data_IF_836856929326
#
_entry.id   IF_836856929326
#
_cell.length_a   1.000
_cell.length_b   1.000
_cell.length_c   1.000
_cell.angle_alpha   90.00
_cell.angle_beta   90.00
_cell.angle_gamma   90.00
#
_symmetry.space_group_name_H-M   'P 1'
#
loop_
_entity.id
_entity.type
_entity.pdbx_description
1 polymer ?
#
# COMPACT_ATOMS: atom_id res chain seq x y z
N UNK A 1 56.72 45.32 41.60
CA UNK A 1 57.89 44.86 40.61
C UNK A 1 58.21 43.72 39.60
N UNK A 2 58.82 44.13 38.05
CA UNK A 2 58.88 43.84 36.63
C UNK A 2 58.50 42.46 36.56
N UNK A 3 57.81 42.40 35.54
CA UNK A 3 58.06 40.99 34.22
C UNK A 3 57.76 39.58 34.94
N UNK A 4 57.54 38.89 33.74
CA UNK A 4 57.64 37.60 32.99
C UNK A 4 56.38 37.45 32.11
N UNK A 5 56.97 37.98 30.69
CA UNK A 5 55.98 37.30 29.41
C UNK A 5 56.00 35.69 29.16
N UNK A 6 55.49 34.49 29.35
CA UNK A 6 55.43 33.97 27.90
C UNK A 6 54.30 33.46 27.36
N UNK A 7 53.93 33.80 26.84
CA UNK A 7 53.21 32.76 25.15
C UNK A 7 53.22 31.84 24.89
N UNK A 8 51.92 31.18 25.17
CA UNK A 8 51.21 30.05 24.56
C UNK A 8 50.50 29.89 23.45
N UNK A 9 50.38 30.35 22.54
CA UNK A 9 49.34 30.04 20.97
C UNK A 9 49.61 28.59 21.37
N UNK A 10 48.22 28.14 21.45
CA UNK A 10 47.78 26.79 20.84
C UNK A 10 46.09 27.06 20.52
N UNK A 11 46.09 27.75 18.77
CA UNK A 11 45.29 27.41 18.15
C UNK A 11 44.82 25.83 17.97
N UNK A 12 44.05 25.21 18.18
CA UNK A 12 43.44 23.98 18.64
C UNK A 12 41.85 24.25 17.71
N UNK A 13 41.88 24.68 15.98
CA UNK A 13 41.10 24.81 15.12
C UNK A 13 41.24 22.86 14.76
N UNK A 14 40.15 22.25 15.63
CA UNK A 14 39.32 20.81 15.77
C UNK A 14 38.54 21.40 14.79
N UNK A 15 38.60 21.34 13.63
CA UNK A 15 37.00 21.79 12.20
C UNK A 15 36.63 19.99 12.39
N UNK A 16 35.33 19.70 13.28
CA UNK A 16 34.83 19.01 13.05
C UNK A 16 33.82 19.55 11.66
N UNK A 17 34.14 18.95 10.56
CA UNK A 17 33.17 18.43 9.89
C UNK A 17 32.62 17.45 9.99
N UNK A 18 31.44 17.53 11.28
CA UNK A 18 30.39 16.57 11.38
C UNK A 18 30.46 16.72 9.92
N UNK A 19 30.30 16.17 8.62
CA UNK A 19 29.39 15.46 7.64
C UNK A 19 28.11 15.82 8.03
N UNK A 20 27.18 16.47 7.73
CA UNK A 20 25.61 16.62 8.33
C UNK A 20 25.53 15.28 7.16
N UNK A 21 25.44 14.36 7.58
CA UNK A 21 24.39 13.70 6.63
C UNK A 21 23.11 14.35 6.22
N UNK A 22 23.26 14.30 4.88
CA UNK A 22 22.02 15.30 4.12
C UNK A 22 20.51 14.65 4.70
N UNK A 23 20.31 16.00 5.29
CA UNK A 23 19.04 15.44 5.16
C UNK A 23 18.13 15.40 4.28
N UNK A 24 18.27 14.09 4.08
CA UNK A 24 17.36 13.23 2.84
C UNK A 24 16.41 13.83 3.41
N UNK A 25 15.65 14.34 2.39
CA UNK A 25 14.44 14.43 2.73
C UNK A 25 13.24 13.20 2.71
N UNK A 26 12.31 13.75 3.44
CA UNK A 26 11.84 12.30 4.37
C UNK A 26 10.71 11.81 3.09
N UNK A 27 11.34 10.69 3.33
CA UNK A 27 10.98 9.38 2.03
C UNK A 27 9.82 9.55 2.39
N UNK A 28 8.74 10.06 1.21
CA UNK A 28 7.34 9.75 1.45
C UNK A 28 7.01 8.17 1.45
N UNK A 29 6.62 7.96 2.50
CA UNK A 29 5.98 6.23 2.70
C UNK A 29 4.66 6.10 2.71
N UNK A 30 4.03 7.43 2.71
CA UNK A 30 2.78 7.07 2.18
C UNK A 30 2.28 6.25 1.56
N UNK A 31 1.48 5.71 1.46
CA UNK A 31 0.46 4.49 0.35
C UNK A 31 -0.17 5.54 -0.26
N UNK A 32 -0.83 6.99 -0.30
CA UNK A 32 -1.22 8.04 -0.21
C UNK A 32 -0.91 8.48 -1.94
N UNK A 33 -1.71 8.74 -3.05
CA UNK A 33 -1.02 9.61 -4.28
C UNK A 33 -1.47 9.04 -5.15
N UNK A 34 -1.04 9.38 -6.52
CA UNK A 34 -1.44 9.16 -7.56
C UNK A 34 -0.52 7.71 -8.40
N UNK A 35 -1.36 6.62 -8.97
CA UNK A 35 -0.37 5.49 -9.16
C UNK A 35 -0.62 5.46 -10.98
N UNK A 36 0.49 5.84 -11.81
CA UNK A 36 0.31 5.04 -13.15
C UNK A 36 0.90 4.41 -13.67
N UNK A 37 -0.02 3.62 -14.58
CA UNK A 37 0.45 2.19 -14.94
C UNK A 37 -0.45 1.61 -15.97
N UNK A 38 -0.82 0.04 -16.10
CA UNK A 38 -0.87 -0.59 -17.30
C UNK A 38 -2.57 -1.28 -16.41
N UNK A 39 -3.64 -1.23 -17.08
CA UNK A 39 -4.92 -2.05 -16.91
C UNK A 39 -4.63 -3.16 -17.37
N UNK A 40 -4.39 -4.44 -17.47
CA UNK A 40 -4.50 -5.66 -18.09
C UNK A 40 -5.68 -6.40 -17.70
N UNK A 41 -6.85 -6.48 -19.13
CA UNK A 41 -8.00 -7.24 -18.76
C UNK A 41 -8.09 -8.09 -19.41
N UNK A 42 -8.66 -9.23 -19.05
CA UNK A 42 -9.83 -10.33 -19.45
C UNK A 42 -10.51 -10.17 -19.87
N UNK A 43 -10.97 -9.40 -20.73
CA UNK A 43 -12.53 -8.98 -21.22
C UNK A 43 -12.98 -9.94 -22.30
N UNK A 44 -14.52 -10.10 -21.61
CA UNK A 44 -15.21 -10.77 -22.43
C UNK A 44 -15.81 -10.25 -23.66
N UNK A 45 -15.22 -11.07 -25.02
CA UNK A 45 -16.04 -10.53 -26.12
C UNK A 45 -16.73 -11.22 -26.53
N UNK A 46 -17.69 -10.77 -27.85
CA UNK A 46 -18.81 -11.90 -28.63
C UNK A 46 -17.70 -12.89 -29.54
N UNK A 47 -16.51 -12.76 -29.38
CA UNK A 47 -15.48 -13.59 -30.42
C UNK A 47 -14.38 -14.59 -28.93
N UNK A 48 -14.89 -14.54 -27.87
CA UNK A 48 -14.25 -14.85 -26.79
C UNK A 48 -13.25 -14.23 -25.92
N UNK A 49 -12.51 -14.06 -24.98
CA UNK A 49 -11.77 -13.77 -24.01
C UNK A 49 -10.37 -12.68 -25.19
N UNK A 50 -11.11 -11.49 -24.87
CA UNK A 50 -9.72 -10.67 -25.46
C UNK A 50 -9.15 -10.39 -24.75
N UNK A 51 -7.32 -10.66 -24.72
CA UNK A 51 -6.39 -9.81 -23.69
C UNK A 51 -6.41 -8.45 -24.42
N UNK A 52 -6.84 -7.05 -23.55
CA UNK A 52 -6.98 -6.07 -23.66
C UNK A 52 -5.75 -5.51 -22.44
N UNK A 53 -5.03 -4.34 -23.09
CA UNK A 53 -4.23 -3.57 -22.31
C UNK A 53 -3.95 -2.26 -22.67
N UNK A 54 -4.70 -1.32 -21.38
CA UNK A 54 -4.73 0.42 -21.24
C UNK A 54 -3.69 0.74 -19.94
N UNK A 55 -3.54 2.48 -20.36
CA UNK A 55 -3.34 2.68 -19.71
C UNK A 55 -3.96 3.17 -18.72
N UNK A 56 -3.66 3.34 -17.47
CA UNK A 56 -4.57 3.24 -16.43
C UNK A 56 -3.78 4.28 -15.22
N UNK A 57 -4.62 5.03 -14.49
CA UNK A 57 -4.38 5.79 -13.31
C UNK A 57 -5.55 5.23 -12.23
N UNK A 58 -4.47 5.04 -10.83
CA UNK A 58 -5.24 4.80 -9.97
C UNK A 58 -4.73 6.56 -8.74
N UNK A 59 -6.15 6.52 -7.76
CA UNK A 59 -5.53 7.37 -7.22
C UNK A 59 -6.23 7.17 -5.74
N UNK A 60 -5.35 6.97 -4.90
CA UNK A 60 -5.47 6.59 -3.64
C UNK A 60 -5.30 7.79 -2.34
N UNK A 61 -6.54 7.40 -1.93
CA UNK A 61 -6.61 8.35 -0.38
C UNK A 61 -7.26 7.75 0.66
N UNK A 62 -6.58 8.41 1.55
CA UNK A 62 -6.82 7.65 2.69
C UNK A 62 -8.46 7.88 3.28
N UNK A 63 -9.40 7.08 3.90
CA UNK A 63 -10.79 7.49 3.94
C UNK A 63 -11.13 7.03 5.54
N UNK A 64 -10.24 6.46 6.26
CA UNK A 64 -10.20 6.54 7.99
C UNK A 64 -9.13 6.02 8.68
N UNK A 65 -9.34 5.20 9.73
CA UNK A 65 -8.02 4.47 9.90
C UNK A 65 -8.18 2.60 9.33
N UNK A 66 -7.19 2.62 8.93
CA UNK A 66 -6.54 1.33 8.46
C UNK A 66 -7.53 1.38 6.68
N UNK A 67 -7.82 2.45 6.49
CA UNK A 67 -8.87 2.28 5.30
C UNK A 67 -8.58 3.55 4.43
N UNK A 68 -9.12 2.82 2.60
CA UNK A 68 -8.30 4.24 2.10
C UNK A 68 -9.69 3.42 0.64
N UNK A 69 -9.64 5.07 0.19
CA UNK A 69 -10.56 4.56 -0.84
C UNK A 69 -9.37 4.50 -2.34
N UNK A 70 -10.01 4.22 -3.40
CA UNK A 70 -9.07 3.57 -4.63
C UNK A 70 -10.07 4.12 -5.84
N UNK A 71 -9.49 4.80 -6.33
CA UNK A 71 -10.31 5.54 -7.77
C UNK A 71 -9.31 5.43 -8.65
N UNK A 72 -9.71 4.29 -9.79
CA UNK A 72 -8.99 3.74 -10.88
C UNK A 72 -9.98 4.21 -12.42
N UNK A 73 -9.32 4.65 -12.93
CA UNK A 73 -9.68 4.89 -14.22
C UNK A 73 -8.84 4.87 -15.35
N UNK A 74 -9.85 4.57 -16.63
CA UNK A 74 -8.70 4.47 -18.11
C UNK A 74 -9.78 5.19 -19.02
N UNK A 75 -9.48 5.20 -20.25
CA UNK A 75 -10.65 6.11 -21.06
C UNK A 75 -11.82 5.24 -20.91
N UNK A 76 -11.97 3.53 -20.80
CA UNK A 76 -13.03 3.11 -20.67
C UNK A 76 -13.62 2.66 -19.58
N UNK A 77 -13.13 2.62 -18.59
CA UNK A 77 -13.40 2.40 -17.22
C UNK A 77 -13.23 3.28 -15.76
N UNK A 78 -14.20 3.75 -15.00
CA UNK A 78 -13.75 4.15 -14.04
C UNK A 78 -14.66 4.23 -12.65
N UNK A 79 -14.01 3.49 -11.69
CA UNK A 79 -14.69 3.07 -10.63
C UNK A 79 -13.58 3.13 -9.30
N UNK A 80 -14.44 3.19 -8.25
CA UNK A 80 -14.05 3.52 -7.09
C UNK A 80 -14.59 2.45 -5.93
N UNK A 81 -13.26 1.96 -5.57
CA UNK A 81 -13.55 0.89 -4.41
C UNK A 81 -12.94 1.12 -2.91
N UNK A 82 -13.41 0.51 -1.87
CA UNK A 82 -12.50 1.19 -0.66
C UNK A 82 -12.06 -0.15 -0.01
N UNK A 83 -10.36 -0.29 0.10
CA UNK A 83 -10.14 -1.12 1.14
C UNK A 83 -9.35 -1.10 2.53
N UNK A 84 -8.94 -2.01 3.11
CA UNK A 84 -8.61 -1.86 4.89
C UNK A 84 -7.24 -2.12 4.01
N UNK A 85 -6.17 -1.82 4.46
CA UNK A 85 -4.70 -1.88 4.68
C UNK A 85 -4.07 -2.54 5.24
N UNK A 86 -3.11 -3.36 5.22
CA UNK A 86 -2.07 -3.38 6.56
C UNK A 86 -0.83 -3.85 6.18
N UNK A 87 0.30 -3.40 7.50
CA UNK A 87 1.47 -3.61 7.28
C UNK A 87 1.95 -5.00 7.35
N UNK A 88 3.10 -4.86 6.81
CA UNK A 88 3.47 -6.16 5.98
C UNK A 88 4.94 -6.41 6.34
N UNK A 89 6.06 -5.56 6.57
CA UNK A 89 7.35 -5.88 6.90
C UNK A 89 7.49 -4.42 5.85
N UNK A 90 8.24 -4.62 4.70
CA UNK A 90 8.24 -3.38 3.86
C UNK A 90 7.22 -3.30 2.65
N UNK A 91 5.90 -4.04 2.95
CA UNK A 91 5.34 -3.90 2.12
C UNK A 91 3.48 -3.59 2.57
N UNK A 92 2.97 -2.94 2.25
CA UNK A 92 1.39 -2.84 2.33
C UNK A 92 0.35 -3.85 2.34
N UNK A 93 0.21 -4.29 2.56
CA UNK A 93 -1.11 -5.85 1.98
C UNK A 93 -2.44 -5.08 2.30
N UNK A 94 -3.25 -5.09 1.11
CA UNK A 94 -4.40 -4.90 1.37
C UNK A 94 -5.87 -5.58 1.17
N UNK A 95 -6.75 -5.53 1.43
CA UNK A 95 -8.02 -6.37 1.71
C UNK A 95 -8.95 -5.64 1.45
N UNK A 96 -10.55 -6.47 0.78
CA UNK A 96 -11.90 -5.82 1.01
C UNK A 96 -12.09 -5.81 2.70
N UNK A 97 -13.48 -4.80 2.61
CA UNK A 97 -13.72 -4.58 3.80
C UNK A 97 -15.17 -4.70 3.13
N UNK A 98 -15.87 -5.01 4.61
CA UNK A 98 -17.45 -4.52 5.05
C UNK A 98 -18.47 -6.12 3.75
N UNK A 99 -19.34 -5.61 3.13
CA UNK A 99 -20.14 -5.97 2.43
C UNK A 99 -18.74 -6.69 1.08
N UNK A 100 -18.16 -6.15 0.64
CA UNK A 100 -17.51 -6.70 -0.50
C UNK A 100 -16.31 -7.84 0.29
N UNK A 101 -16.41 -7.71 1.18
CA UNK A 101 -15.49 -9.16 1.74
C UNK A 101 -16.59 -10.12 2.37
N UNK A 102 -17.69 -9.73 2.71
CA UNK A 102 -18.73 -10.85 2.55
C UNK A 102 -19.14 -11.43 1.34
N UNK A 103 -19.21 -10.50 0.44
CA UNK A 103 -19.91 -11.42 -1.06
C UNK A 103 -18.51 -11.93 -1.44
N UNK A 104 -17.27 -11.80 -1.82
CA UNK A 104 -16.28 -12.30 -1.83
C UNK A 104 -15.92 -13.70 -1.54
N UNK A 105 -15.78 -13.47 0.03
CA UNK A 105 -15.39 -14.90 1.07
C UNK A 105 -16.71 -15.84 1.20
N UNK A 106 -17.95 -14.98 1.23
CA UNK A 106 -19.01 -15.72 1.66
C UNK A 106 -19.00 -16.39 3.17
N UNK A 107 -18.35 -15.48 3.72
CA UNK A 107 -18.22 -15.39 5.55
C UNK A 107 -18.23 -13.59 5.67
N UNK A 108 -18.16 -13.60 7.03
CA UNK A 108 -18.35 -12.03 7.28
C UNK A 108 -17.22 -11.80 8.46
N UNK A 109 -16.36 -10.91 7.90
CA UNK A 109 -15.06 -10.57 9.50
C UNK A 109 -15.78 -10.62 10.90
N UNK A 110 -14.56 -10.97 11.29
CA UNK A 110 -15.05 -11.04 13.03
C UNK A 110 -15.27 -9.48 13.52
N UNK A 111 -16.07 -9.79 14.80
CA UNK A 111 -16.32 -8.45 15.59
C UNK A 111 -15.87 -7.91 15.70
N UNK A 112 -14.00 -8.24 15.94
CA UNK A 112 -13.05 -6.94 16.45
C UNK A 112 -12.78 -6.27 15.19
N UNK A 113 -13.05 -6.36 14.38
CA UNK A 113 -12.33 -6.25 12.86
C UNK A 113 -13.26 -5.45 11.65
N UNK A 114 -14.74 -5.35 11.79
CA UNK A 114 -15.78 -4.34 11.53
C UNK A 114 -15.12 -2.82 11.29
N UNK A 115 -14.92 -2.51 11.80
CA UNK A 115 -14.18 -1.08 12.44
C UNK A 115 -12.91 -0.62 12.13
N UNK A 116 -11.70 -1.51 11.58
CA UNK A 116 -10.63 -0.96 11.42
C UNK A 116 -9.25 -0.93 12.39
N UNK A 117 -9.76 -1.62 13.35
CA UNK A 117 -9.00 -1.29 15.10
C UNK A 117 -8.20 -2.89 14.78
N UNK A 118 -7.37 -3.14 14.32
CA UNK A 118 -6.83 -4.56 14.31
C UNK A 118 -5.36 -4.66 15.81
N UNK A 119 -5.13 -3.51 16.41
CA UNK A 119 -4.21 -3.61 17.23
C UNK A 119 -4.12 -4.11 19.01
N UNK A 120 -5.18 -4.53 18.95
CA UNK A 120 -5.51 -4.98 20.17
C UNK A 120 -4.71 -6.39 20.74
N UNK A 121 -4.94 -7.08 20.02
CA UNK A 121 -3.99 -8.65 20.13
C UNK A 121 -2.74 -8.96 18.96
N UNK A 122 -2.69 -8.18 18.69
CA UNK A 122 -0.99 -8.57 18.00
C UNK A 122 0.26 -9.31 18.64
N UNK A 123 0.74 -10.40 18.42
CA UNK A 123 1.78 -11.18 18.95
C UNK A 123 3.20 -10.16 18.60
N UNK A 124 3.99 -10.36 19.44
CA UNK A 124 5.43 -9.61 19.52
C UNK A 124 5.84 -9.96 17.98
N UNK A 125 5.55 -10.90 17.18
CA UNK A 125 7.02 -11.24 16.27
C UNK A 125 5.85 -11.57 14.29
N UNK A 126 4.81 -10.76 14.94
CA UNK A 126 3.47 -10.96 14.04
C UNK A 126 2.91 -9.53 12.95
N UNK A 127 2.86 -9.61 11.78
CA UNK A 127 2.53 -7.84 11.20
C UNK A 127 0.69 -8.53 11.40
N UNK A 128 0.78 -7.26 11.28
CA UNK A 128 -0.62 -6.70 10.95
C UNK A 128 -1.05 -7.70 9.91
N UNK A 129 -1.08 -7.67 9.05
CA UNK A 129 -1.28 -8.79 7.61
C UNK A 129 -1.64 -10.55 8.28
N UNK A 130 -0.15 -10.55 8.87
CA UNK A 130 -0.23 -12.23 9.25
C UNK A 130 -1.22 -12.36 10.47
N UNK A 131 -1.78 -11.31 11.04
CA UNK A 131 -2.67 -11.12 12.01
C UNK A 131 -4.10 -11.13 11.27
N UNK A 132 -4.36 -10.28 10.43
CA UNK A 132 -5.57 -10.32 9.59
C UNK A 132 -5.84 -11.52 8.73
N UNK A 133 -5.11 -12.38 8.92
CA UNK A 133 -4.86 -13.74 7.77
C UNK A 133 -5.30 -14.67 8.64
N UNK A 134 -4.71 -14.60 9.95
CA UNK A 134 -5.24 -15.59 11.36
C UNK A 134 -5.96 -15.70 11.79
N UNK A 135 -7.01 -14.26 11.42
CA UNK A 135 -7.97 -14.21 12.40
C UNK A 135 -9.44 -14.03 11.36
N UNK A 136 -9.24 -13.46 9.68
CA UNK A 136 -10.27 -13.11 9.22
C UNK A 136 -10.41 -14.03 8.05
N UNK A 137 -9.35 -15.02 7.67
CA UNK A 137 -9.46 -15.48 6.26
C UNK A 137 -9.76 -17.05 6.86
N UNK A 138 -9.93 -18.08 5.73
CA UNK A 138 -9.97 -19.47 5.26
C UNK A 138 -9.28 -19.88 4.79
N UNK A 139 -8.44 -21.23 4.62
CA UNK A 139 -7.89 -21.74 3.64
C UNK A 139 -8.57 -21.23 2.19
N UNK A 140 -8.11 -20.85 1.10
CA UNK A 140 -8.39 -21.00 0.05
C UNK A 140 -9.11 -19.63 0.13
N UNK A 141 -8.99 -18.72 0.68
CA UNK A 141 -9.27 -17.46 0.56
C UNK A 141 -8.11 -16.23 -0.48
N UNK A 142 -8.97 -16.10 -1.69
CA UNK A 142 -7.58 -15.36 -2.53
C UNK A 142 -7.59 -13.46 -1.96
N UNK A 143 -6.16 -12.99 -2.16
CA UNK A 143 -5.74 -11.77 -1.89
C UNK A 143 -5.24 -11.17 -3.28
N UNK A 144 -5.79 -10.33 -3.35
CA UNK A 144 -5.55 -9.29 -4.55
C UNK A 144 -4.74 -7.90 -5.00
N UNK A 145 -3.82 -7.74 -3.86
CA UNK A 145 -3.06 -6.67 -4.34
C UNK A 145 -2.18 -6.18 -2.80
N UNK A 146 -1.42 -5.02 -3.40
CA UNK A 146 -0.04 -4.52 -2.24
C UNK A 146 0.08 -3.76 -2.60
N UNK A 147 1.09 -2.63 -1.59
CA UNK A 147 1.55 -2.04 -2.10
C UNK A 147 3.35 -2.10 -2.01
N UNK A 148 4.63 -1.94 -2.87
CA UNK A 148 5.77 -1.85 -2.37
C UNK A 148 6.22 -0.54 -2.26
N UNK A 149 6.70 -0.47 -1.06
CA UNK A 149 7.43 0.85 -0.49
C UNK A 149 8.35 1.32 -0.81
N UNK A 150 9.23 0.07 -1.26
CA UNK A 150 10.80 0.50 -2.00
C UNK A 150 10.21 0.69 -3.22
N UNK A 151 9.54 -0.08 -4.26
CA UNK A 151 9.39 0.20 -5.64
C UNK A 151 8.78 1.56 -6.13
N UNK A 152 7.56 2.23 -4.78
CA UNK A 152 7.01 3.13 -4.42
C UNK A 152 5.64 2.33 -5.70
N UNK A 153 5.63 1.22 -5.55
CA UNK A 153 4.36 0.42 -6.88
C UNK A 153 3.31 0.35 -5.89
N UNK A 154 2.32 -0.30 -6.76
CA UNK A 154 1.11 -0.55 -6.14
C UNK A 154 0.15 -1.81 -7.34
N UNK A 155 -0.25 -2.51 -6.94
CA UNK A 155 -0.70 -3.94 -7.58
C UNK A 155 -1.99 -4.35 -7.09
N UNK A 156 -2.95 -3.92 -7.85
CA UNK A 156 -4.82 -5.14 -7.49
C UNK A 156 -4.87 -5.66 -8.74
N UNK A 157 -5.33 -6.64 -8.88
CA UNK A 157 -6.46 -7.77 -9.51
C UNK A 157 -8.10 -7.37 -8.67
N UNK A 158 -9.22 -7.46 -10.12
CA UNK A 158 -10.15 -6.98 -9.71
C UNK A 158 -10.66 -8.19 -10.44
N UNK A 159 -11.49 -9.03 -9.63
CA UNK A 159 -12.37 -10.54 -9.81
C UNK A 159 -13.67 -10.08 -9.80
N UNK A 160 -14.53 -10.30 -10.82
CA UNK A 160 -15.63 -9.38 -11.58
C UNK A 160 -16.54 -10.74 -11.88
N UNK A 161 -18.05 -10.33 -11.26
CA UNK A 161 -18.90 -11.71 -11.92
C UNK A 161 -19.91 -11.08 -12.57
N UNK A 162 -20.41 -11.82 -13.93
CA UNK A 162 -21.41 -11.32 -14.50
C UNK A 162 -22.12 -12.09 -14.55
N UNK A 163 -23.65 -12.62 -14.47
CA UNK A 163 -23.80 -13.70 -14.11
C UNK A 163 -23.03 -15.15 -14.35
N UNK A 164 -22.76 -15.86 -15.33
CA UNK A 164 -21.98 -16.92 -15.28
C UNK A 164 -20.88 -16.59 -15.68
N UNK A 165 -20.41 -15.21 -15.98
CA UNK A 165 -18.64 -14.48 -16.62
C UNK A 165 -17.84 -14.39 -15.43
N UNK A 166 -17.10 -14.86 -15.43
CA UNK A 166 -16.29 -14.28 -14.13
C UNK A 166 -14.88 -13.58 -15.97
N UNK A 167 -14.52 -12.48 -14.67
CA UNK A 167 -13.80 -11.51 -15.75
C UNK A 167 -12.85 -11.08 -14.62
N UNK A 168 -11.45 -11.02 -14.92
CA UNK A 168 -10.39 -10.39 -14.06
C UNK A 168 -9.71 -9.27 -14.70
N UNK A 169 -9.27 -8.46 -13.95
CA UNK A 169 -8.60 -7.55 -14.82
C UNK A 169 -7.60 -7.32 -13.41
N UNK A 170 -6.27 -7.15 -14.18
CA UNK A 170 -4.81 -6.86 -13.11
C UNK A 170 -4.57 -5.28 -13.48
N UNK A 171 -4.21 -4.11 -12.29
CA UNK A 171 -3.28 -2.94 -12.47
C UNK A 171 -2.10 -3.28 -11.86
N UNK A 172 -1.18 -2.63 -12.41
CA UNK A 172 0.22 -2.70 -11.82
C UNK A 172 0.69 -1.06 -12.25
N UNK A 173 1.15 -0.55 -11.11
CA UNK A 173 1.88 0.92 -11.34
C UNK A 173 2.44 1.62 -10.44
N UNK A 174 3.46 2.48 -10.91
CA UNK A 174 4.19 3.32 -9.74
C UNK A 174 3.99 4.87 -9.36
N UNK A 175 4.10 5.39 -8.35
CA UNK A 175 3.72 6.64 -7.18
C UNK A 175 4.49 7.69 -8.33
N UNK A 176 3.61 8.66 -8.77
CA UNK A 176 4.54 9.84 -9.46
C UNK A 176 4.43 11.31 -8.40
#
# INVERSE_FOLDING_TARGET
>A
MKRINILFAIALIAGFMACNKNDEAPTDDSIEGTYTGTLTASLKSAQGILPGSSNATMVVTKSGEELIQVHCFTDEIDTTFMLNYYEHNDSVMVCLNGEAFTEMYGHMMGQGHMGGGMMGDIGPNQSEWQHHMSDEHQPGDEHFGGFDRMNHSFGYKFDMVDGTSHYSMYFEGTKN
#
